data_IF_645642440984
#
_entry.id   IF_645642440984
#
_cell.length_a   1.000
_cell.length_b   1.000
_cell.length_c   1.000
_cell.angle_alpha   90.00
_cell.angle_beta   90.00
_cell.angle_gamma   90.00
#
_symmetry.space_group_name_H-M   'P 1'
#
loop_
_entity.id
_entity.type
_entity.pdbx_description
1 polymer ?
#
# COMPACT_ATOMS: atom_id res chain seq x y z
N UNK A 1 19.20 -3.74 -1.40
CA UNK A 1 19.04 -2.84 -0.73
C UNK A 1 18.67 -1.27 -0.62
N UNK A 2 18.85 -0.81 -2.15
CA UNK A 2 18.64 0.10 -2.84
C UNK A 2 16.88 0.52 -2.57
N UNK A 3 16.43 -0.05 -3.04
CA UNK A 3 14.81 -0.26 -2.41
C UNK A 3 14.63 -0.12 -0.88
N UNK A 4 15.56 -0.50 -0.03
CA UNK A 4 15.13 -0.23 1.41
C UNK A 4 15.89 1.32 1.63
N UNK A 5 16.77 1.52 1.17
CA UNK A 5 17.22 3.20 1.86
C UNK A 5 16.16 3.92 0.89
N UNK A 6 15.46 3.79 0.02
CA UNK A 6 14.40 4.46 -1.06
C UNK A 6 13.34 4.99 -0.50
N UNK A 7 12.77 3.79 0.30
CA UNK A 7 11.53 3.84 0.97
C UNK A 7 11.73 4.11 2.38
N UNK A 8 12.64 4.02 2.81
CA UNK A 8 12.95 4.59 4.52
C UNK A 8 12.90 6.11 4.29
N UNK A 9 13.88 6.21 3.38
CA UNK A 9 14.07 7.61 3.24
C UNK A 9 12.34 8.80 2.87
N UNK A 10 11.88 8.03 1.91
CA UNK A 10 10.48 8.74 1.89
C UNK A 10 9.66 8.61 3.01
N UNK A 11 9.80 7.71 3.46
CA UNK A 11 8.93 7.91 4.75
C UNK A 11 9.46 8.50 5.67
N UNK A 12 10.45 8.74 6.23
CA UNK A 12 10.97 9.51 7.01
C UNK A 12 10.37 10.90 6.75
N UNK A 13 10.83 11.26 5.61
CA UNK A 13 9.71 12.04 4.83
C UNK A 13 8.23 12.59 5.02
N UNK A 14 7.20 11.61 4.60
CA UNK A 14 6.01 11.71 4.81
C UNK A 14 5.73 11.73 6.51
N UNK A 15 6.38 11.03 7.49
CA UNK A 15 6.32 11.15 8.65
C UNK A 15 6.78 12.59 9.21
N UNK A 16 7.87 13.31 8.49
CA UNK A 16 8.19 14.16 9.05
C UNK A 16 7.41 15.34 8.52
N UNK A 17 6.79 15.44 7.57
CA UNK A 17 6.11 16.15 7.10
C UNK A 17 4.00 16.11 8.30
N UNK A 18 3.77 15.18 8.63
CA UNK A 18 3.16 14.96 9.51
C UNK A 18 3.33 15.45 11.07
N UNK A 19 4.74 15.71 11.16
CA UNK A 19 5.32 16.28 12.30
C UNK A 19 5.25 15.42 13.41
N UNK A 20 5.93 13.79 12.86
CA UNK A 20 6.60 12.92 13.84
C UNK A 20 7.96 12.83 13.41
N UNK A 21 8.71 12.41 14.55
CA UNK A 21 10.31 12.23 14.29
C UNK A 21 10.94 10.67 12.80
N UNK A 22 11.87 11.43 13.48
CA UNK A 22 12.41 10.55 11.71
C UNK A 22 12.96 8.87 12.36
N UNK A 23 12.74 7.90 11.70
CA UNK A 23 12.67 6.60 11.89
C UNK A 23 11.27 6.32 12.34
N UNK A 24 10.47 7.21 12.79
CA UNK A 24 8.84 7.22 13.66
C UNK A 24 8.65 5.59 12.71
N UNK A 25 8.61 5.50 11.72
CA UNK A 25 8.36 4.09 10.88
C UNK A 25 9.01 3.44 9.89
N UNK A 26 9.76 2.58 10.51
CA UNK A 26 10.63 1.77 9.75
C UNK A 26 9.96 0.10 9.60
N UNK A 27 9.84 -0.39 7.78
CA UNK A 27 9.23 -1.40 8.02
C UNK A 27 10.37 -2.66 8.70
N UNK A 28 9.85 -3.80 8.83
CA UNK A 28 10.33 -4.84 9.27
C UNK A 28 11.87 -5.54 8.14
N UNK A 29 11.51 -5.45 6.90
CA UNK A 29 12.51 -6.31 5.81
C UNK A 29 13.60 -5.27 6.38
N UNK A 30 13.31 -3.81 6.14
CA UNK A 30 14.43 -2.51 6.58
C UNK A 30 15.44 -3.12 7.88
N UNK A 31 14.31 -3.36 8.76
CA UNK A 31 14.56 -4.16 9.86
C UNK A 31 15.19 -4.88 10.17
N UNK A 32 15.26 -6.45 9.36
CA UNK A 32 16.13 -7.33 8.81
C UNK A 32 17.43 -7.27 8.65
N UNK A 33 17.57 -6.11 7.66
CA UNK A 33 18.83 -5.86 7.56
C UNK A 33 19.61 -5.29 8.39
N UNK A 34 19.46 -4.22 9.12
CA UNK A 34 19.65 -3.53 10.17
C UNK A 34 20.09 -4.26 11.30
N UNK A 35 19.57 -4.98 11.67
CA UNK A 35 19.94 -6.21 12.26
C UNK A 35 20.41 -7.74 11.89
N UNK A 36 21.19 -7.23 11.07
CA UNK A 36 21.75 -8.73 10.34
C UNK A 36 21.45 -9.38 9.70
N UNK A 37 20.11 -9.69 10.09
CA UNK A 37 19.48 -11.13 9.46
C UNK A 37 19.08 -11.13 8.22
N UNK A 38 19.46 -10.29 6.83
CA UNK A 38 19.72 -10.57 5.97
C UNK A 38 21.18 -10.48 5.77
N UNK A 39 22.19 -10.20 6.44
CA UNK A 39 23.24 -10.34 6.09
C UNK A 39 24.03 -9.15 6.53
N UNK A 40 25.26 -9.22 7.12
CA UNK A 40 26.14 -8.14 7.48
C UNK A 40 25.98 -6.79 6.78
N UNK A 41 26.32 -5.58 7.64
CA UNK A 41 26.16 -4.55 6.39
C UNK A 41 27.71 -4.40 6.86
N UNK A 42 28.15 -3.50 5.69
CA UNK A 42 29.75 -3.21 5.49
C UNK A 42 30.00 -2.26 6.46
N UNK A 43 29.32 -1.12 6.66
CA UNK A 43 29.32 0.04 7.37
C UNK A 43 28.82 -0.12 9.15
N UNK A 44 28.91 0.60 10.06
CA UNK A 44 28.47 0.68 11.32
C UNK A 44 27.49 1.32 11.40
N UNK A 45 26.25 0.81 12.30
CA UNK A 45 24.91 1.59 12.37
C UNK A 45 25.01 3.16 12.79
N UNK A 46 24.22 4.34 12.77
CA UNK A 46 24.19 4.93 13.42
C UNK A 46 23.82 4.56 14.78
N UNK A 47 23.99 5.80 16.10
CA UNK A 47 23.63 5.37 17.19
C UNK A 47 22.43 5.30 17.43
N UNK A 48 21.40 6.42 17.47
CA UNK A 48 20.44 6.38 17.28
C UNK A 48 19.61 5.12 16.72
N UNK A 49 19.59 4.67 15.53
CA UNK A 49 18.97 3.60 15.07
C UNK A 49 19.66 2.19 16.39
N UNK A 50 20.89 1.80 16.49
CA UNK A 50 21.09 1.02 17.51
C UNK A 50 20.41 1.54 18.81
N UNK A 51 20.47 2.89 19.35
CA UNK A 51 19.46 2.84 20.83
C UNK A 51 18.09 2.38 20.29
N UNK A 52 17.15 2.85 18.93
CA UNK A 52 16.07 2.71 18.64
C UNK A 52 15.52 1.04 19.12
N UNK A 53 17.02 0.22 18.08
CA UNK A 53 16.54 -1.54 17.92
C UNK A 53 16.47 -1.95 19.37
N UNK A 54 17.32 -1.39 20.50
CA UNK A 54 17.46 -1.73 22.01
C UNK A 54 15.83 -1.31 22.71
N UNK A 55 15.07 -0.21 22.51
CA UNK A 55 14.34 0.79 22.71
C UNK A 55 12.65 -0.28 22.57
N UNK A 56 13.01 -0.98 21.10
CA UNK A 56 12.04 -1.50 20.63
C UNK A 56 11.93 -3.18 20.82
N UNK A 57 13.34 -3.75 21.37
CA UNK A 57 13.08 -5.07 21.79
C UNK A 57 14.05 -5.87 20.86
N UNK A 58 14.29 -5.36 19.80
CA UNK A 58 14.97 -5.85 18.48
C UNK A 58 16.16 -6.25 18.52
N UNK A 59 16.68 -7.88 18.11
CA UNK A 59 17.81 -8.27 18.54
C UNK A 59 18.88 -8.06 17.34
N UNK A 60 20.10 -8.06 17.49
CA UNK A 60 20.88 -8.27 16.29
C UNK A 60 21.17 -9.77 16.16
N UNK A 61 21.89 -10.02 15.22
CA UNK A 61 21.69 -11.02 14.68
C UNK A 61 23.39 -11.15 14.08
N UNK A 62 23.90 -12.22 14.16
CA UNK A 62 25.64 -12.40 13.76
C UNK A 62 25.37 -13.77 12.85
N UNK A 63 24.35 -14.45 13.07
CA UNK A 63 24.91 -16.19 12.51
C UNK A 63 25.26 -15.88 11.08
N UNK A 64 24.49 -17.03 9.82
CA UNK A 64 23.88 -17.19 9.01
C UNK A 64 22.95 -16.73 9.00
N UNK A 65 22.64 -15.97 7.81
CA UNK A 65 21.03 -15.36 7.50
C UNK A 65 20.45 -16.24 6.74
N UNK A 66 21.08 -17.45 6.17
CA UNK A 66 19.78 -18.81 5.90
C UNK A 66 19.19 -19.26 7.15
N UNK A 67 19.97 -19.56 8.01
CA UNK A 67 19.51 -19.90 9.12
C UNK A 67 18.08 -19.87 9.56
N UNK A 68 18.04 -18.60 9.41
CA UNK A 68 16.47 -17.52 10.10
C UNK A 68 16.02 -18.48 8.26
N UNK A 69 15.67 -18.97 7.53
CA UNK A 69 14.66 -19.85 6.46
C UNK A 69 14.94 -21.11 6.21
N UNK A 70 14.61 -22.19 7.20
CA UNK A 70 14.51 -23.02 7.03
C UNK A 70 14.12 -23.43 6.14
N UNK A 71 14.23 -25.26 5.64
CA UNK A 71 12.82 -25.77 4.70
C UNK A 71 11.41 -25.71 5.00
N UNK A 72 10.73 -25.45 4.25
CA UNK A 72 9.23 -25.14 4.52
C UNK A 72 8.66 -26.21 3.26
N UNK A 73 9.22 -26.41 2.77
CA UNK A 73 8.30 -27.44 1.42
C UNK A 73 7.01 -28.26 1.54
N UNK A 74 7.58 -29.19 2.47
CA UNK A 74 6.83 -30.34 3.39
C UNK A 74 4.71 -29.39 3.30
N UNK A 75 4.95 -28.32 4.24
CA UNK A 75 4.23 -27.47 4.81
C UNK A 75 3.36 -27.00 3.66
N UNK A 76 3.85 -26.71 2.09
CA UNK A 76 3.17 -26.19 0.70
C UNK A 76 2.40 -27.27 0.79
N UNK A 77 3.50 -28.66 0.61
CA UNK A 77 3.17 -30.21 -0.40
C UNK A 77 1.60 -30.46 0.40
N UNK A 78 1.66 -30.36 1.95
CA UNK A 78 0.16 -30.57 2.31
C UNK A 78 -0.62 -29.98 1.93
N UNK A 79 -0.67 -28.22 1.74
CA UNK A 79 -1.45 -27.12 1.75
C UNK A 79 -1.91 -27.64 0.13
N UNK A 80 -1.22 -27.58 -0.49
CA UNK A 80 -1.31 -28.04 -2.08
C UNK A 80 -2.72 -29.25 -1.88
N UNK A 81 -2.18 -30.40 -1.16
CA UNK A 81 -2.70 -31.65 -1.02
C UNK A 81 -4.36 -31.49 -0.58
N UNK A 82 -4.13 -30.50 0.62
CA UNK A 82 -6.03 -29.91 0.81
C UNK A 82 -6.27 -29.28 -0.01
N UNK A 83 -5.99 -28.23 -1.36
CA UNK A 83 -6.62 -27.44 -2.24
C UNK A 83 -6.77 -28.75 -3.78
N UNK A 84 -6.45 -29.86 -3.48
CA UNK A 84 -6.16 -30.66 -4.26
C UNK A 84 -5.71 -30.03 -5.43
N UNK A 85 -3.92 -29.51 -5.16
CA UNK A 85 -3.70 -29.00 -6.33
C UNK A 85 -2.42 -30.10 -6.82
N UNK A 86 -1.68 -30.29 -7.87
CA UNK A 86 -0.81 -30.92 -8.38
C UNK A 86 0.81 -29.99 -8.09
N UNK A 87 1.43 -31.20 -7.89
CA UNK A 87 2.94 -30.34 -7.61
C UNK A 87 3.70 -30.03 -8.51
N UNK A 88 3.22 -30.72 -10.03
CA UNK A 88 3.91 -30.07 -11.49
C UNK A 88 4.84 -31.62 -11.43
N UNK A 89 5.36 -31.55 -12.60
CA UNK A 89 6.16 -32.49 -13.39
C UNK A 89 7.36 -32.80 -12.66
N UNK A 90 8.44 -31.80 -12.03
CA UNK A 90 9.59 -31.37 -11.41
C UNK A 90 9.37 -30.55 -10.51
N UNK A 91 8.10 -30.52 -9.47
CA UNK A 91 7.64 -29.70 -8.09
C UNK A 91 7.90 -28.05 -8.57
N UNK A 92 7.52 -27.92 -9.98
CA UNK A 92 7.86 -26.41 -10.12
C UNK A 92 6.34 -25.77 -9.66
N UNK A 93 5.44 -26.20 -9.46
CA UNK A 93 4.31 -25.71 -8.82
C UNK A 93 4.27 -25.76 -7.53
N UNK A 94 5.06 -27.10 -6.98
CA UNK A 94 5.34 -26.32 -5.37
C UNK A 94 6.06 -25.28 -4.94
N UNK A 95 7.76 -24.99 -6.08
CA UNK A 95 8.32 -23.65 -5.56
C UNK A 95 7.75 -22.60 -5.74
N UNK A 96 7.02 -22.75 -6.93
CA UNK A 96 6.02 -21.46 -7.21
C UNK A 96 4.91 -21.11 -5.49
N UNK A 97 4.15 -21.98 -5.28
CA UNK A 97 3.77 -21.59 -4.35
C UNK A 97 4.69 -21.73 -2.77
N UNK A 98 5.31 -21.46 -2.97
CA UNK A 98 6.26 -21.79 -1.67
C UNK A 98 7.10 -20.37 -1.43
N UNK A 99 7.53 -19.48 -3.50
CA UNK A 99 7.61 -18.60 -2.94
C UNK A 99 6.82 -17.15 -3.06
N UNK A 100 5.81 -17.78 -3.26
CA UNK A 100 4.50 -16.69 -4.10
C UNK A 100 3.36 -16.79 -3.44
N UNK A 101 2.81 -17.26 -2.47
CA UNK A 101 2.16 -17.71 -1.76
C UNK A 101 0.87 -17.48 -2.53
N UNK A 102 0.39 -16.07 -2.00
CA UNK A 102 -1.04 -15.39 -2.21
C UNK A 102 -0.95 -14.81 -4.04
N UNK A 103 0.06 -14.85 -4.55
CA UNK A 103 0.05 -14.67 -5.91
C UNK A 103 -0.49 -15.69 -7.10
N UNK A 104 0.05 -16.82 -6.41
CA UNK A 104 -0.03 -18.34 -6.80
C UNK A 104 -1.65 -18.84 -6.52
N UNK A 105 -1.74 -18.53 -5.11
CA UNK A 105 -3.77 -18.89 -5.02
C UNK A 105 -4.60 -18.16 -5.39
N UNK A 106 -3.76 -17.05 -5.91
CA UNK A 106 -4.58 -15.57 -7.13
C UNK A 106 -4.74 -16.26 -8.24
N UNK A 107 -3.83 -16.91 -8.87
CA UNK A 107 -3.85 -17.47 -10.14
C UNK A 107 -4.48 -18.55 -10.31
N UNK A 108 -3.81 -19.71 -9.08
CA UNK A 108 -4.65 -20.67 -9.47
C UNK A 108 -6.53 -20.80 -8.92
N UNK A 109 -6.65 -19.65 -8.21
CA UNK A 109 -8.56 -19.25 -8.45
C UNK A 109 -8.89 -18.91 -9.18
N UNK A 110 -8.41 -18.29 -10.32
CA UNK A 110 -8.22 -17.23 -11.41
C UNK A 110 -8.59 -16.15 -11.22
N UNK A 111 -8.59 -15.41 -9.84
CA UNK A 111 -8.69 -14.43 -9.56
C UNK A 111 -7.81 -13.03 -10.17
N UNK A 112 -6.35 -13.57 -9.64
CA UNK A 112 -5.53 -12.88 -10.59
C UNK A 112 -5.87 -12.29 -12.09
N UNK A 113 -6.76 -13.19 -12.94
CA UNK A 113 -7.44 -12.91 -14.07
C UNK A 113 -8.21 -12.14 -14.35
N UNK A 114 -9.23 -11.96 -13.08
CA UNK A 114 -10.29 -11.27 -13.02
C UNK A 114 -10.03 -9.66 -12.50
N UNK A 115 -9.13 -9.58 -11.77
CA UNK A 115 -8.51 -8.11 -10.94
C UNK A 115 -7.38 -7.42 -12.53
N UNK A 116 -6.49 -8.37 -13.35
CA UNK A 116 -6.06 -7.80 -14.36
C UNK A 116 -6.83 -7.26 -15.06
N UNK A 117 -8.26 -7.67 -15.69
CA UNK A 117 -8.97 -7.62 -16.24
C UNK A 117 -9.77 -6.08 -16.02
N UNK A 118 -10.10 -5.84 -14.92
CA UNK A 118 -10.81 -4.58 -14.11
C UNK A 118 -9.81 -4.07 -14.38
N UNK A 119 -8.38 -4.42 -14.00
CA UNK A 119 -7.40 -2.84 -13.92
C UNK A 119 -7.21 -2.30 -15.27
N UNK A 120 -6.64 -3.40 -16.79
CA UNK A 120 -7.04 -2.70 -18.05
C UNK A 120 -8.41 -1.95 -18.24
N UNK A 121 -9.29 -2.37 -17.77
CA UNK A 121 -10.71 -1.61 -18.29
C UNK A 121 -10.61 0.25 -17.49
N UNK A 122 -10.02 0.08 -16.21
CA UNK A 122 -9.85 1.43 -15.42
C UNK A 122 -8.40 2.24 -16.41
N UNK A 123 -7.41 1.41 -16.03
CA UNK A 123 -6.47 2.22 -17.70
C UNK A 123 -7.08 2.37 -18.69
N UNK A 124 -7.99 1.76 -19.71
CA UNK A 124 -8.28 2.60 -20.72
C UNK A 124 -9.32 3.98 -20.37
N UNK A 125 -10.29 3.28 -19.64
CA UNK A 125 -11.05 4.15 -19.41
C UNK A 125 -10.39 5.53 -18.57
N UNK A 126 -9.42 5.37 -18.20
CA UNK A 126 -8.14 6.69 -17.41
C UNK A 126 -7.99 7.58 -18.64
N UNK A 127 -7.12 6.46 -19.65
CA UNK A 127 -6.48 6.91 -20.80
C UNK A 127 -7.58 7.88 -21.49
N UNK A 128 -8.57 7.36 -21.68
CA UNK A 128 -9.70 8.10 -22.59
C UNK A 128 -10.42 9.24 -22.08
N UNK A 129 -10.30 9.34 -20.43
CA UNK A 129 -10.67 10.39 -20.23
C UNK A 129 -9.53 11.60 -19.75
N UNK A 130 -8.24 10.74 -20.29
CA UNK A 130 -6.92 12.34 -20.65
C UNK A 130 -6.86 12.66 -21.80
N UNK A 131 -7.29 11.64 -22.81
CA UNK A 131 -7.11 12.21 -24.28
C UNK A 131 -8.53 12.99 -24.71
N UNK A 132 -9.95 12.97 -23.44
CA UNK A 132 -10.58 14.33 -24.17
C UNK A 132 -9.72 15.31 -23.57
N UNK A 133 -9.99 16.69 -24.89
CA UNK A 133 -9.25 17.86 -24.21
C UNK A 133 -10.29 18.23 -23.22
N UNK A 134 -10.00 18.25 -21.84
CA UNK A 134 -10.01 19.52 -21.04
C UNK A 134 -11.24 20.16 -21.82
N UNK A 135 -12.26 20.89 -21.56
CA UNK A 135 -13.42 21.34 -22.16
C UNK A 135 -11.86 22.96 -21.99
N UNK A 136 -11.26 23.32 -23.25
CA UNK A 136 -11.22 24.75 -23.52
C UNK A 136 -11.61 25.66 -21.93
N UNK A 137 -10.94 25.64 -20.89
CA UNK A 137 -11.38 26.77 -20.23
C UNK A 137 -11.45 28.11 -21.51
N UNK A 138 -12.41 28.85 -22.52
CA UNK A 138 -12.08 29.08 -23.13
C UNK A 138 -12.02 30.91 -22.43
N UNK A 139 -10.51 30.88 -22.74
CA UNK A 139 -9.67 32.38 -22.67
C UNK A 139 -11.29 33.45 -23.31
N UNK A 140 -11.60 34.57 -22.39
CA UNK A 140 -12.66 35.35 -22.99
C UNK A 140 -11.66 36.40 -24.02
N UNK A 141 -12.33 35.75 -25.79
CA UNK A 141 -11.77 36.04 -26.62
C UNK A 141 -12.16 38.03 -27.08
N UNK A 142 -12.79 38.68 -25.64
CA UNK A 142 -12.93 40.22 -26.05
C UNK A 142 -12.54 40.49 -24.61
N UNK A 143 -11.91 42.02 -25.13
CA UNK A 143 -11.24 42.43 -23.97
C UNK A 143 -11.98 42.61 -22.43
N UNK A 144 -11.16 42.42 -21.49
CA UNK A 144 -12.42 42.93 -20.01
C UNK A 144 -11.49 44.01 -19.90
N UNK A 145 -12.11 44.76 -19.04
CA UNK A 145 -11.49 45.59 -18.29
C UNK A 145 -11.93 45.07 -16.84
N UNK A 146 -10.96 45.06 -16.17
CA UNK A 146 -10.84 44.78 -14.70
C UNK A 146 -10.32 45.95 -13.52
N UNK A 147 -10.58 45.74 -12.36
CA UNK A 147 -10.01 46.82 -11.75
C UNK A 147 -8.89 45.57 -10.53
N UNK A 148 -7.97 46.33 -10.51
CA UNK A 148 -6.98 44.86 -9.87
C UNK A 148 -5.93 46.15 -8.62
N UNK A 149 -5.87 45.64 -7.38
CA UNK A 149 -5.80 45.75 -6.81
C UNK A 149 -4.40 45.42 -6.57
N UNK A 150 -3.33 46.58 -6.35
CA UNK A 150 -2.04 46.50 -6.37
C UNK A 150 -1.56 47.38 -5.52
N UNK A 151 -1.07 47.08 -3.69
CA UNK A 151 -0.51 47.56 -2.97
C UNK A 151 -1.36 48.62 -2.17
N UNK A 152 -2.65 48.30 -2.60
CA UNK A 152 -3.67 49.14 -2.08
C UNK A 152 -4.44 50.24 -2.93
N UNK A 153 -3.74 50.25 -3.88
CA UNK A 153 -4.50 51.10 -4.88
C UNK A 153 -5.18 50.34 -5.97
N UNK A 154 -5.79 50.58 -6.75
CA UNK A 154 -6.96 49.99 -7.24
C UNK A 154 -6.76 50.61 -8.73
N UNK A 155 -6.53 49.73 -9.88
CA UNK A 155 -5.78 50.11 -11.00
C UNK A 155 -6.13 49.08 -12.22
N UNK A 156 -7.06 50.26 -12.87
CA UNK A 156 -8.34 49.91 -14.16
C UNK A 156 -7.59 49.27 -15.57
N UNK A 157 -7.42 48.04 -15.42
CA UNK A 157 -6.66 47.42 -16.86
C UNK A 157 -7.21 46.55 -17.53
N UNK A 158 -7.06 46.87 -18.95
CA UNK A 158 -8.10 46.38 -20.16
C UNK A 158 -6.82 45.17 -20.56
N UNK A 159 -7.34 43.88 -20.28
CA UNK A 159 -6.76 42.53 -20.88
C UNK A 159 -7.36 42.21 -22.34
N UNK A 160 -6.60 42.24 -23.44
CA UNK A 160 -7.21 41.78 -24.54
C UNK A 160 -6.09 40.61 -24.84
N UNK A 161 -7.21 39.52 -25.42
CA UNK A 161 -6.37 38.23 -25.87
C UNK A 161 -6.44 37.98 -27.16
N UNK A 162 -5.02 37.47 -28.37
CA UNK A 162 -4.94 38.58 -29.51
C UNK A 162 -6.03 37.13 -30.37
N UNK A 163 -6.64 37.95 -31.66
CA UNK A 163 -7.17 37.07 -32.46
C UNK A 163 -6.80 35.73 -32.71
N UNK A 164 -7.13 34.62 -33.11
CA UNK A 164 -7.16 33.07 -33.66
C UNK A 164 -8.82 32.99 -34.27
N UNK A 165 -8.13 32.86 -35.56
CA UNK A 165 -9.67 32.43 -36.88
C UNK A 165 -10.62 30.99 -36.11
N UNK A 166 -12.11 31.16 -36.14
CA UNK A 166 -12.55 30.68 -35.75
C UNK A 166 -13.12 28.84 -36.79
N UNK A 167 -13.71 28.16 -35.74
CA UNK A 167 -13.91 26.49 -36.40
C UNK A 167 -15.29 26.21 -35.41
N UNK A 168 -15.90 25.27 -36.30
CA UNK A 168 -17.30 25.29 -35.84
C UNK A 168 -17.98 24.70 -34.74
N UNK A 169 -19.12 25.45 -33.98
CA UNK A 169 -19.09 24.35 -33.12
C UNK A 169 -20.13 23.19 -33.10
N UNK A 170 -20.09 22.08 -32.71
CA UNK A 170 -21.31 21.15 -32.31
C UNK A 170 -21.40 20.78 -30.86
N UNK A 171 -23.50 20.99 -30.76
CA UNK A 171 -24.04 21.08 -29.69
C UNK A 171 -23.60 20.00 -28.40
N UNK A 172 -23.82 20.54 -26.97
CA UNK A 172 -23.33 19.44 -25.92
C UNK A 172 -24.20 18.72 -25.87
N UNK A 173 -24.02 17.22 -25.66
CA UNK A 173 -24.10 15.99 -25.21
C UNK A 173 -24.27 16.21 -23.32
N UNK A 174 -25.26 15.75 -23.12
CA UNK A 174 -25.60 15.71 -21.03
C UNK A 174 -24.09 14.69 -21.05
N UNK A 175 -23.62 15.52 -19.99
CA UNK A 175 -22.53 14.71 -18.89
C UNK A 175 -23.41 13.77 -18.39
N UNK A 176 -22.68 12.11 -17.70
CA UNK A 176 -22.85 11.42 -16.79
C UNK A 176 -22.39 12.00 -15.70
N UNK A 177 -22.98 11.52 -14.69
CA UNK A 177 -22.76 11.54 -13.34
C UNK A 177 -21.75 11.01 -12.93
N UNK A 178 -20.73 10.86 -12.10
CA UNK A 178 -19.55 10.25 -11.50
C UNK A 178 -20.51 8.92 -10.77
N UNK A 179 -20.21 8.10 -10.97
CA UNK A 179 -20.61 6.61 -9.83
C UNK A 179 -19.85 6.83 -8.94
N UNK A 180 -20.52 6.05 -7.51
CA UNK A 180 -19.79 5.72 -6.90
C UNK A 180 -18.84 4.86 -6.61
N UNK A 181 -17.80 5.64 -5.97
CA UNK A 181 -16.89 4.76 -5.92
C UNK A 181 -17.14 3.26 -4.86
N UNK A 182 -17.11 2.54 -4.87
CA UNK A 182 -17.45 1.59 -4.12
C UNK A 182 -16.69 1.25 -3.09
N UNK A 183 -17.38 1.60 -1.90
CA UNK A 183 -17.00 1.16 -0.63
C UNK A 183 -16.69 -0.47 -0.23
N UNK A 184 -15.54 -0.73 0.16
CA UNK A 184 -15.18 -1.92 0.75
C UNK A 184 -16.07 -2.11 1.65
N UNK A 185 -16.66 -3.68 1.61
CA UNK A 185 -17.13 -4.18 2.31
C UNK A 185 -16.77 -4.22 3.86
N UNK A 186 -18.35 -3.59 5.02
CA UNK A 186 -17.73 -3.74 6.39
C UNK A 186 -18.05 -5.25 6.62
N UNK A 187 -16.86 -6.00 6.97
CA UNK A 187 -16.94 -6.72 8.46
C UNK A 187 -17.95 -6.59 9.18
N UNK A 188 -18.79 -7.46 9.68
CA UNK A 188 -19.36 -7.35 11.00
C UNK A 188 -18.56 -7.37 11.69
N UNK A 189 -18.50 -6.37 12.45
CA UNK A 189 -18.38 -6.45 14.19
C UNK A 189 -17.81 -5.59 14.77
N UNK A 190 -17.97 -5.87 16.49
CA UNK A 190 -18.15 -4.41 16.89
C UNK A 190 -16.85 -4.44 17.46
N UNK A 191 -16.31 -2.86 17.50
CA UNK A 191 -14.87 -2.79 18.12
C UNK A 191 -14.25 -1.39 17.45
N UNK A 192 -13.26 -1.32 17.75
CA UNK A 192 -12.41 -0.17 16.99
C UNK A 192 -11.94 -0.29 16.01
N UNK A 193 -11.81 0.46 14.77
CA UNK A 193 -11.43 -0.13 13.79
C UNK A 193 -10.08 0.38 13.69
N UNK A 194 -9.11 -0.93 12.96
CA UNK A 194 -7.69 -0.55 12.87
C UNK A 194 -7.52 -0.25 11.52
N UNK A 195 -7.02 0.80 11.28
CA UNK A 195 -6.91 1.35 9.81
C UNK A 195 -5.52 1.05 9.03
N UNK A 196 -5.54 0.97 7.96
CA UNK A 196 -4.24 0.85 7.06
C UNK A 196 -3.71 2.25 7.12
N UNK A 197 -1.78 2.08 7.78
CA UNK A 197 -1.43 3.51 7.73
C UNK A 197 -1.19 4.33 6.51
N UNK A 198 -0.93 2.91 5.43
CA UNK A 198 -0.57 3.44 3.59
C UNK A 198 -1.52 2.15 2.68
N UNK A 199 -1.34 3.14 1.72
CA UNK A 199 -1.36 1.78 0.47
C UNK A 199 -0.27 0.88 -0.16
N UNK A 200 -1.22 -0.40 -0.04
CA UNK A 200 -0.14 -1.34 -0.39
C UNK A 200 -1.23 -2.70 -0.61
N UNK A 201 -0.34 -3.54 -0.35
CA UNK A 201 -1.17 -4.64 -0.29
C UNK A 201 -1.22 -5.69 1.26
N UNK A 202 -2.52 -5.97 1.05
CA UNK A 202 -2.93 -6.34 2.90
C UNK A 202 -2.03 -8.18 2.85
N UNK A 203 -1.25 -8.62 4.17
CA UNK A 203 -0.92 -9.95 4.60
C UNK A 203 -1.73 -10.20 6.05
N UNK A 204 -1.76 -11.28 6.46
CA UNK A 204 -1.83 -11.66 8.13
C UNK A 204 -0.21 -12.16 8.66
N UNK A 205 0.52 -12.38 7.57
CA UNK A 205 1.97 -12.90 7.81
C UNK A 205 2.91 -12.50 7.41
N UNK A 206 4.10 -12.07 7.48
CA UNK A 206 5.13 -11.69 7.06
C UNK A 206 5.85 -12.76 6.02
N UNK A 207 6.18 -14.13 6.84
CA UNK A 207 6.20 -15.37 6.39
C UNK A 207 5.48 -16.48 6.44
N UNK A 208 5.66 -17.27 5.35
CA UNK A 208 4.28 -19.05 5.52
C UNK A 208 4.78 -19.46 6.92
N UNK A 209 6.10 -19.02 7.82
CA UNK A 209 6.13 -20.00 9.19
C UNK A 209 5.99 -18.98 10.06
N UNK A 210 5.23 -17.67 9.87
CA UNK A 210 4.39 -17.21 11.12
C UNK A 210 2.90 -18.12 11.22
N UNK A 211 2.75 -17.64 12.27
CA UNK A 211 0.90 -17.89 12.85
C UNK A 211 0.53 -16.42 12.41
N UNK A 212 -0.35 -16.54 11.66
CA UNK A 212 -1.72 -15.58 11.32
C UNK A 212 -2.63 -15.49 12.79
N UNK A 213 -2.79 -13.78 13.12
CA UNK A 213 -4.05 -13.51 13.88
C UNK A 213 -5.19 -14.18 13.48
N UNK A 214 -6.18 -14.52 14.69
CA UNK A 214 -7.55 -15.08 14.05
C UNK A 214 -8.65 -13.98 14.94
N UNK A 215 -9.83 -14.09 14.01
CA UNK A 215 -10.37 -13.56 15.05
C UNK A 215 -10.82 -14.46 16.62
N UNK A 216 -11.22 -13.90 17.69
CA UNK A 216 -11.51 -14.24 18.64
C UNK A 216 -9.54 -14.23 19.51
N UNK A 217 -8.68 -14.22 18.80
CA UNK A 217 -7.43 -14.09 19.49
C UNK A 217 -7.10 -12.66 20.17
N UNK A 218 -6.52 -12.33 22.08
CA UNK A 218 -6.47 -11.72 22.39
C UNK A 218 -5.31 -10.92 21.90
N UNK A 219 -5.06 -9.74 21.88
CA UNK A 219 -3.72 -8.93 21.99
C UNK A 219 -3.45 -8.10 22.36
N UNK A 220 -2.13 -8.06 22.60
CA UNK A 220 -1.63 -6.22 23.67
C UNK A 220 -1.64 -5.54 22.75
N UNK A 221 -1.36 -3.93 23.30
CA UNK A 221 -0.62 -3.22 23.11
C UNK A 221 0.74 -3.15 22.26
N UNK A 222 0.97 -3.09 20.86
CA UNK A 222 2.21 -3.41 20.38
C UNK A 222 2.25 -4.60 19.67
N UNK A 223 1.48 -5.64 19.79
CA UNK A 223 1.41 -6.75 19.41
C UNK A 223 0.93 -6.63 17.83
N UNK A 224 2.06 -7.47 16.63
CA UNK A 224 1.63 -7.28 15.78
C UNK A 224 0.23 -8.16 14.91
N UNK A 225 -0.43 -7.14 14.41
CA UNK A 225 -1.80 -8.01 14.01
C UNK A 225 -1.67 -8.02 12.44
N UNK A 226 -1.29 -7.48 11.49
CA UNK A 226 -1.23 -7.80 10.34
C UNK A 226 0.82 -7.06 9.22
N UNK A 227 0.70 -7.38 7.89
CA UNK A 227 1.33 -6.55 7.55
C UNK A 227 0.73 -5.97 6.08
N UNK A 228 1.25 -4.56 5.59
CA UNK A 228 0.96 -3.67 4.43
C UNK A 228 2.54 -4.39 3.72
N UNK A 229 2.46 -4.99 2.28
CA UNK A 229 3.46 -4.83 1.30
C UNK A 229 3.17 -3.55 0.67
N UNK A 230 4.12 -1.93 0.62
CA UNK A 230 4.03 -1.27 0.10
C UNK A 230 5.56 -1.05 -0.09
N UNK A 231 5.42 -1.09 -1.65
CA UNK A 231 7.10 -0.53 -2.39
C UNK A 231 8.00 -1.85 -1.77
N UNK A 232 7.46 -3.03 -1.80
CA UNK A 232 7.96 -4.04 -1.93
C UNK A 232 8.63 -4.33 -0.40
N UNK A 233 8.36 -4.12 0.35
CA UNK A 233 8.59 -3.72 1.58
C UNK A 233 7.56 -3.57 3.11
N UNK A 234 7.63 -4.94 3.53
CA UNK A 234 6.31 -5.62 4.39
C UNK A 234 6.75 -4.41 5.75
N UNK A 235 5.06 -3.70 6.22
CA UNK A 235 5.65 -2.74 6.97
C UNK A 235 4.12 -2.97 8.19
N UNK A 236 4.70 -3.68 9.72
CA UNK A 236 3.87 -3.98 10.33
C UNK A 236 2.72 -3.30 10.84
N UNK A 237 1.08 -4.06 10.58
CA UNK A 237 0.52 -3.06 11.73
C UNK A 237 0.71 -3.15 13.00
N UNK A 238 0.43 -2.72 14.05
CA UNK A 238 0.21 -2.94 15.55
C UNK A 238 -0.57 -2.77 16.21
N UNK A 239 -0.97 -3.45 17.46
CA UNK A 239 -1.98 -3.04 17.76
C UNK A 239 -1.86 -1.36 18.96
N UNK A 240 -2.71 -0.55 19.04
CA UNK A 240 -2.89 0.55 19.73
C UNK A 240 -3.28 0.30 21.48
N UNK A 241 -4.02 -0.60 21.53
CA UNK A 241 -4.86 -1.20 22.44
C UNK A 241 -4.69 -2.55 22.97
N UNK A 242 -5.12 -2.50 24.16
CA UNK A 242 -5.13 -4.29 24.39
C UNK A 242 -6.66 -4.74 24.04
N UNK A 243 -6.74 -5.77 23.60
CA UNK A 243 -8.56 -5.90 23.81
C UNK A 243 -8.24 -7.87 22.39
N UNK A 244 -9.37 -7.69 21.77
CA UNK A 244 -9.87 -8.96 21.37
C UNK A 244 -10.14 -8.92 19.59
N UNK A 245 -9.65 -9.89 18.76
CA UNK A 245 -9.95 -9.62 17.70
C UNK A 245 -11.38 -9.80 17.31
N UNK A 246 -12.24 -8.96 17.12
CA UNK A 246 -13.49 -9.38 16.21
C UNK A 246 -13.58 -9.26 14.92
N UNK A 247 -13.50 -8.66 14.39
CA UNK A 247 -13.51 -8.52 12.31
C UNK A 247 -12.14 -8.83 12.08
N UNK A 248 -11.23 -9.59 10.84
CA UNK A 248 -10.65 -9.35 9.96
C UNK A 248 -11.29 -9.05 8.27
N UNK A 249 -11.21 -7.49 7.89
CA UNK A 249 -12.10 -7.22 6.59
C UNK A 249 -11.52 -7.01 5.62
N UNK A 250 -9.86 -7.56 4.54
CA UNK A 250 -9.27 -8.21 4.34
C UNK A 250 -8.89 -9.16 4.22
N UNK A 251 -8.86 -9.94 2.87
CA UNK A 251 -8.05 -11.06 2.39
C UNK A 251 -6.61 -10.81 2.41
N UNK A 252 -5.61 -11.84 2.69
CA UNK A 252 -4.11 -11.78 2.00
C UNK A 252 -3.80 -11.48 0.54
N UNK A 253 -3.38 -10.70 0.16
CA UNK A 253 -3.29 -10.29 -1.56
C UNK A 253 -4.25 -9.04 -1.22
N UNK A 254 -5.16 -8.64 -0.67
CA UNK A 254 -6.16 -7.63 -1.55
C UNK A 254 -5.47 -6.20 -1.36
N UNK A 255 -5.77 -5.34 -2.36
CA UNK A 255 -5.30 -3.93 -2.44
C UNK A 255 -5.96 -2.94 -1.17
N UNK A 256 -5.13 -2.55 -0.73
CA UNK A 256 -5.72 -1.33 0.69
C UNK A 256 -5.24 -0.02 0.35
N UNK A 257 -5.81 1.17 0.69
CA UNK A 257 -5.65 2.46 0.33
C UNK A 257 -5.26 3.23 2.02
N UNK A 258 -4.92 4.07 2.42
CA UNK A 258 -4.34 5.03 3.71
C UNK A 258 -6.28 4.79 4.08
N UNK A 259 -6.47 4.66 5.43
CA UNK A 259 -7.31 4.56 6.16
C UNK A 259 -8.52 3.70 5.93
N UNK A 260 -8.04 2.60 5.28
CA UNK A 260 -8.76 1.54 4.77
C UNK A 260 -9.05 0.59 6.16
N UNK A 261 -10.17 0.28 6.65
CA UNK A 261 -10.26 -0.50 7.80
C UNK A 261 -9.99 -2.30 7.35
N UNK A 262 -8.66 -2.42 8.19
CA UNK A 262 -8.39 -3.70 8.16
C UNK A 262 -8.83 -5.06 9.00
N UNK A 263 -9.28 -4.32 10.00
CA UNK A 263 -9.51 -5.47 11.68
C UNK A 263 -9.98 -4.55 12.05
N UNK A 264 -10.95 -5.17 12.92
CA UNK A 264 -11.52 -4.45 14.51
C UNK A 264 -11.38 -5.40 16.09
N UNK A 265 -10.95 -4.36 16.40
CA UNK A 265 -10.41 -5.08 17.99
C UNK A 265 -11.41 -4.51 19.53
N UNK A 266 -11.78 -5.35 20.08
CA UNK A 266 -12.46 -4.99 21.65
C UNK A 266 -12.05 -4.92 22.50
#
# INVERSE_FOLDING_TARGET
FSQYVKNLALMNVMQMEKGKERWSMIADDIWDMLLGKAGRLPGELAPELVEKAKAEGRKFFTGNPQDNYPNSLDKYRKLMNEKHWETGEDDEELFEYAMHPAQYEAYRSGKAKVDFKVDVAKRKADKEKAAKPTAEVALPTTPQAMTVNVNGQNYKVTVAFGETAAAETAAPAAAPQPAPTATPATASGEGNDILSPLEGKFFLVKTASDTPVKVGDAVKKGDVLCYIEAMKTYNAVRAESDGTVTAICAAPGDTVSEDDVLMKIQ
#
